data_IF_675160437212
#
_entry.id   IF_675160437212
#
_cell.length_a   1.000
_cell.length_b   1.000
_cell.length_c   1.000
_cell.angle_alpha   90.00
_cell.angle_beta   90.00
_cell.angle_gamma   90.00
#
_symmetry.space_group_name_H-M   'P 1'
#
loop_
_entity.id
_entity.type
_entity.pdbx_description
1 polymer ?
#
# COMPACT_ATOMS: atom_id res chain seq x y z
N UNK A 1 13.41 14.70 -21.32
CA UNK A 1 12.31 13.15 -21.06
C UNK A 1 11.50 13.31 -22.06
N UNK A 2 11.86 13.56 -23.50
CA UNK A 2 10.78 14.29 -24.22
C UNK A 2 9.66 12.68 -24.52
N UNK A 3 8.51 13.40 -23.72
CA UNK A 3 6.89 12.88 -23.90
C UNK A 3 6.97 12.33 -25.68
N UNK A 4 7.41 11.06 -26.10
CA UNK A 4 6.79 11.10 -27.69
C UNK A 4 5.14 11.31 -28.10
N UNK A 5 5.09 12.63 -28.70
CA UNK A 5 3.64 12.88 -29.00
C UNK A 5 3.37 11.42 -30.36
N UNK A 6 2.71 11.13 -29.64
CA UNK A 6 1.73 9.83 -30.77
C UNK A 6 2.30 7.96 -30.12
N UNK A 7 2.41 7.95 -28.45
CA UNK A 7 2.26 6.53 -27.99
C UNK A 7 0.62 6.68 -27.73
N UNK A 8 0.37 5.36 -28.73
CA UNK A 8 -1.05 3.98 -28.15
C UNK A 8 -1.50 4.45 -26.79
N UNK A 9 -2.78 5.52 -26.50
CA UNK A 9 -3.24 5.65 -25.09
C UNK A 9 -3.32 4.68 -24.16
N UNK A 10 -4.10 3.23 -24.99
CA UNK A 10 -4.28 2.35 -24.34
C UNK A 10 -3.22 1.36 -23.69
N UNK A 11 -1.88 1.42 -24.76
CA UNK A 11 -0.58 1.18 -23.48
C UNK A 11 -0.23 1.86 -22.37
N UNK A 12 -0.10 3.14 -22.66
CA UNK A 12 -0.01 4.29 -21.69
C UNK A 12 -1.16 3.63 -20.39
N UNK A 13 -2.44 3.93 -20.65
CA UNK A 13 -3.55 3.48 -19.34
C UNK A 13 -2.88 1.63 -18.92
N UNK A 14 -2.46 1.36 -19.64
CA UNK A 14 -1.95 -0.38 -20.03
C UNK A 14 -1.07 -0.33 -18.23
N UNK A 15 -0.05 0.57 -19.05
CA UNK A 15 1.38 0.23 -18.07
C UNK A 15 0.81 0.77 -16.72
N UNK A 16 -0.01 1.98 -16.42
CA UNK A 16 -0.18 2.97 -15.43
C UNK A 16 -1.18 1.96 -14.58
N UNK A 17 -2.00 1.04 -15.19
CA UNK A 17 -2.77 -0.13 -14.46
C UNK A 17 -1.97 -0.84 -14.04
N UNK A 18 -0.36 -1.91 -14.50
CA UNK A 18 -0.01 -2.36 -13.87
C UNK A 18 1.27 -1.94 -13.33
N UNK A 19 1.52 -0.29 -13.13
CA UNK A 19 2.16 -0.04 -12.31
C UNK A 19 1.28 -0.09 -10.73
N UNK A 20 -0.08 0.80 -10.83
CA UNK A 20 -1.04 1.00 -9.97
C UNK A 20 -1.31 -0.80 -9.01
N UNK A 21 -1.45 -1.81 -9.95
CA UNK A 21 -1.81 -2.86 -9.27
C UNK A 21 -0.56 -3.18 -8.58
N UNK A 22 0.65 -4.08 -9.28
CA UNK A 22 2.21 -3.59 -8.43
C UNK A 22 2.17 -2.86 -6.79
N UNK A 23 1.34 -1.60 -6.99
CA UNK A 23 1.38 -0.82 -5.54
C UNK A 23 0.47 -1.60 -5.07
N UNK A 24 -0.55 -1.72 -5.23
CA UNK A 24 -1.61 -2.44 -4.10
C UNK A 24 -0.95 -4.20 -3.59
N UNK A 25 -0.38 -4.23 -3.86
CA UNK A 25 -0.10 -5.65 -3.64
C UNK A 25 1.14 -5.41 -2.62
N UNK A 26 1.00 -4.03 -1.94
CA UNK A 26 2.47 -4.16 -1.56
C UNK A 26 2.01 -3.26 0.09
N UNK A 27 0.25 -3.50 0.22
CA UNK A 27 -0.18 -2.28 1.13
C UNK A 27 0.09 -3.35 3.04
N UNK A 28 0.68 -2.90 3.90
CA UNK A 28 0.92 -3.21 5.03
C UNK A 28 -1.12 -3.52 5.73
N UNK A 29 -1.01 -4.87 5.84
CA UNK A 29 -2.43 -5.26 6.39
C UNK A 29 -2.97 -4.69 7.97
N UNK A 30 -1.96 -4.06 8.53
CA UNK A 30 -1.88 -3.19 10.22
C UNK A 30 -1.25 -2.16 10.09
N UNK A 31 -1.66 -1.42 10.74
CA UNK A 31 -1.27 -0.17 11.12
C UNK A 31 -1.11 0.37 12.79
N UNK A 32 0.00 0.67 13.33
CA UNK A 32 -0.57 1.22 14.66
C UNK A 32 -0.83 2.36 14.71
N UNK A 33 -1.84 3.06 15.24
CA UNK A 33 -2.52 4.55 15.60
C UNK A 33 -1.84 5.43 16.50
N UNK A 34 -0.75 4.96 16.97
CA UNK A 34 0.07 5.82 17.97
C UNK A 34 1.14 6.04 17.44
N UNK A 35 2.02 5.27 16.62
CA UNK A 35 3.33 5.90 15.65
C UNK A 35 3.53 5.74 14.42
N UNK A 36 2.25 4.34 14.00
CA UNK A 36 2.63 4.87 12.32
C UNK A 36 3.09 3.04 11.88
N UNK A 37 3.35 2.62 12.85
CA UNK A 37 4.54 1.57 12.63
C UNK A 37 3.56 0.71 11.39
N UNK A 38 3.56 0.10 10.66
CA UNK A 38 3.05 -0.80 9.60
C UNK A 38 3.35 -2.12 9.59
N UNK A 39 2.74 -3.17 10.03
CA UNK A 39 3.13 -4.38 9.98
C UNK A 39 2.01 -5.30 8.88
N UNK A 40 2.60 -6.59 8.35
CA UNK A 40 1.60 -7.53 7.55
C UNK A 40 1.23 -8.66 8.58
N UNK A 41 1.27 -8.70 9.94
CA UNK A 41 0.55 -9.73 10.65
C UNK A 41 0.50 -8.86 12.03
N UNK A 42 -0.70 -9.67 12.49
CA UNK A 42 -1.21 -8.89 13.77
C UNK A 42 -0.22 -9.10 14.46
N UNK A 43 0.63 -7.68 15.24
CA UNK A 43 0.94 -7.95 16.56
C UNK A 43 0.66 -6.84 17.65
N UNK A 44 0.02 -7.54 18.92
CA UNK A 44 -0.66 -7.62 19.72
C UNK A 44 0.30 -6.29 20.74
N UNK A 45 1.42 -6.51 20.95
CA UNK A 45 2.58 -5.08 21.54
C UNK A 45 3.21 -4.64 20.07
N UNK A 46 3.03 -3.70 19.92
CA UNK A 46 4.06 -2.74 18.98
C UNK A 46 5.18 -2.62 18.83
N UNK A 47 6.34 -3.10 17.79
CA UNK A 47 7.80 -3.47 18.38
C UNK A 47 7.95 -1.90 18.25
N UNK A 48 7.37 -0.60 17.55
CA UNK A 48 8.30 0.35 17.64
C UNK A 48 8.27 0.93 18.68
N UNK A 49 6.66 1.46 19.17
CA UNK A 49 6.26 2.06 20.36
C UNK A 49 6.08 0.93 22.01
N UNK A 50 6.33 0.08 21.93
CA UNK A 50 6.23 -0.94 23.17
C UNK A 50 4.25 -1.05 23.26
N UNK A 51 3.83 -0.39 22.98
CA UNK A 51 2.27 -0.54 23.26
C UNK A 51 1.51 -1.30 22.80
N UNK A 52 0.08 -1.95 23.82
CA UNK A 52 -0.25 -2.79 23.32
C UNK A 52 -1.64 -2.60 23.26
N UNK A 53 -2.52 -3.41 22.39
CA UNK A 53 -3.82 -3.19 21.55
C UNK A 53 -3.64 -2.15 20.64
N UNK A 54 -2.68 -1.47 19.57
CA UNK A 54 -2.82 0.02 19.02
C UNK A 54 -2.20 -0.77 17.83
N UNK A 55 -1.96 -1.67 17.41
CA UNK A 55 -1.81 -2.20 15.72
C UNK A 55 -3.67 -2.46 15.59
N UNK A 56 -3.95 -2.15 15.03
CA UNK A 56 -5.18 -2.01 14.38
C UNK A 56 -4.96 -2.69 12.41
N UNK A 57 -6.07 -3.54 12.15
CA UNK A 57 -5.89 -3.93 10.57
C UNK A 57 -6.01 -2.48 9.99
N UNK A 58 -5.59 -2.24 8.91
CA UNK A 58 -6.03 -1.15 7.87
C UNK A 58 -6.90 -1.73 6.82
N UNK A 59 -7.57 -0.77 6.93
CA UNK A 59 -9.06 -0.80 6.06
C UNK A 59 -8.43 -0.30 4.70
N UNK A 60 -7.28 -0.68 3.97
CA UNK A 60 -6.74 -0.25 3.13
C UNK A 60 -8.15 -1.23 1.76
N UNK A 61 -8.81 -0.52 1.08
CA UNK A 61 -9.45 -0.89 -0.19
C UNK A 61 -8.40 -1.79 -0.70
N UNK A 62 -8.60 -2.96 -0.66
CA UNK A 62 -8.14 -4.14 -1.62
C UNK A 62 -9.53 -3.93 -3.27
N UNK A 63 -8.93 -3.23 -3.61
CA UNK A 63 -10.07 -3.59 -4.82
C UNK A 63 -10.01 -5.20 -5.03
N UNK A 64 -11.20 -5.75 -4.86
CA UNK A 64 -10.91 -7.38 -5.25
C UNK A 64 -10.87 -7.28 -6.48
#
# INVERSE_FOLDING_TARGET
LTLAEGADSTATLNDLKHITDQLLVRNPSYRCTRCGFGARTHHWQCPSCKEWGTVKPLLNYAVV
#
